data_IF_200483672524
#
_entry.id   IF_200483672524
#
_cell.length_a   1.000
_cell.length_b   1.000
_cell.length_c   1.000
_cell.angle_alpha   90.00
_cell.angle_beta   90.00
_cell.angle_gamma   90.00
#
_symmetry.space_group_name_H-M   'P 1'
#
loop_
_entity.id
_entity.type
_entity.pdbx_description
1 polymer ?
#
# COMPACT_ATOMS: atom_id res chain seq x y z
N UNK A 1 -1.88 -5.62 -19.95
CA UNK A 1 -2.53 -4.52 -20.09
C UNK A 1 -3.58 -4.35 -20.06
N UNK A 2 -4.40 -5.00 -20.95
CA UNK A 2 -5.87 -5.68 -21.25
C UNK A 2 -6.51 -5.80 -20.10
N UNK A 3 -5.94 -7.26 -19.83
CA UNK A 3 -6.69 -7.65 -18.15
C UNK A 3 -6.74 -6.57 -17.13
N UNK A 4 -6.22 -5.51 -17.03
CA UNK A 4 -5.96 -4.36 -16.22
C UNK A 4 -6.93 -3.60 -16.31
N UNK A 5 -7.65 -3.31 -17.62
CA UNK A 5 -8.70 -2.51 -17.97
C UNK A 5 -10.09 -3.16 -18.34
N UNK A 6 -9.99 -4.79 -18.27
CA UNK A 6 -11.19 -5.55 -17.95
C UNK A 6 -11.34 -5.38 -16.62
N UNK A 7 -10.44 -5.47 -15.73
CA UNK A 7 -10.82 -5.64 -14.78
C UNK A 7 -11.47 -4.35 -13.75
N UNK A 8 -10.78 -3.34 -14.31
CA UNK A 8 -11.08 -1.92 -13.82
C UNK A 8 -12.25 -1.30 -14.42
N UNK A 9 -13.03 -1.99 -15.73
CA UNK A 9 -13.91 -1.81 -16.12
C UNK A 9 -15.70 -2.66 -15.56
N UNK A 10 -15.28 -3.47 -15.26
CA UNK A 10 -15.77 -4.49 -14.43
C UNK A 10 -15.77 -3.57 -12.72
N UNK A 11 -15.62 -3.37 -12.49
CA UNK A 11 -15.21 -2.93 -11.38
C UNK A 11 -16.24 -1.15 -11.47
N UNK A 12 -15.58 -0.67 -12.69
CA UNK A 12 -16.64 0.71 -12.49
C UNK A 12 -18.34 0.73 -13.19
N UNK A 13 -18.81 -0.76 -13.78
CA UNK A 13 -19.96 -1.29 -14.16
C UNK A 13 -20.28 -1.62 -12.66
N UNK A 14 -19.65 -2.07 -11.79
CA UNK A 14 -20.00 -2.70 -10.56
C UNK A 14 -20.72 -1.37 -9.58
N UNK A 15 -20.48 -0.31 -10.06
CA UNK A 15 -20.83 0.96 -9.01
C UNK A 15 -19.80 1.10 -8.34
N UNK A 16 -18.19 0.82 -8.44
CA UNK A 16 -17.06 0.72 -7.73
C UNK A 16 -16.49 1.84 -8.09
N UNK A 17 -16.44 3.08 -6.95
CA UNK A 17 -15.17 4.32 -7.74
C UNK A 17 -13.79 3.89 -6.97
N UNK A 18 -13.11 3.33 -8.24
CA UNK A 18 -11.68 2.98 -7.69
C UNK A 18 -10.68 4.27 -8.23
N UNK A 19 -10.15 4.71 -7.11
CA UNK A 19 -9.30 5.69 -7.27
C UNK A 19 -7.89 5.47 -7.00
N UNK A 20 -7.58 4.36 -7.11
CA UNK A 20 -6.05 4.12 -6.54
C UNK A 20 -5.89 2.77 -6.83
N UNK A 21 -4.28 2.41 -7.97
CA UNK A 21 -4.10 1.27 -8.27
C UNK A 21 -2.60 1.15 -7.36
N UNK A 22 -2.26 -0.12 -6.66
CA UNK A 22 -0.99 -0.44 -5.91
C UNK A 22 -0.55 -1.92 -6.29
N UNK A 23 1.27 -1.54 -6.90
CA UNK A 23 1.70 -2.25 -6.97
C UNK A 23 3.09 -2.31 -6.74
N UNK A 24 3.85 -3.42 -6.44
CA UNK A 24 5.39 -3.52 -6.07
C UNK A 24 6.17 -2.65 -7.08
N UNK A 25 7.16 -1.99 -6.95
CA UNK A 25 8.54 -1.68 -7.70
C UNK A 25 9.02 -3.00 -8.35
N UNK A 26 8.35 -3.73 -8.96
CA UNK A 26 9.28 -4.37 -9.99
C UNK A 26 9.63 -3.41 -11.28
N UNK A 27 10.81 -3.76 -12.00
CA UNK A 27 10.60 -3.59 -13.42
C UNK A 27 9.39 -3.82 -14.14
N UNK A 28 8.89 -4.47 -14.02
CA UNK A 28 7.59 -4.89 -15.24
C UNK A 28 6.66 -4.17 -14.64
N UNK A 29 6.26 -4.25 -13.41
CA UNK A 29 5.42 -3.10 -12.91
C UNK A 29 5.54 -1.65 -13.45
N UNK A 30 6.52 -0.90 -13.48
CA UNK A 30 7.16 0.47 -13.02
C UNK A 30 6.96 0.39 -14.95
N UNK A 31 7.44 -0.43 -15.46
CA UNK A 31 7.29 -0.09 -17.22
C UNK A 31 5.97 -0.32 -17.94
N UNK A 32 5.12 -1.01 -16.86
CA UNK A 32 3.31 -1.21 -17.57
C UNK A 32 3.15 0.25 -16.88
N UNK A 33 3.37 0.93 -15.52
CA UNK A 33 2.63 1.84 -15.52
C UNK A 33 2.78 2.82 -16.45
N UNK A 34 3.90 3.41 -17.16
CA UNK A 34 4.96 4.16 -17.81
C UNK A 34 4.20 4.04 -19.16
N UNK A 35 3.95 2.74 -19.62
CA UNK A 35 3.19 2.52 -20.84
C UNK A 35 2.02 2.97 -20.88
N UNK A 36 1.04 2.94 -19.65
CA UNK A 36 0.21 3.62 -19.47
C UNK A 36 -0.33 4.98 -19.14
N UNK A 37 0.81 5.46 -19.51
CA UNK A 37 0.68 7.47 -19.04
C UNK A 37 0.92 7.93 -17.99
N UNK A 38 1.26 7.27 -16.81
CA UNK A 38 1.91 7.76 -15.85
C UNK A 38 3.45 7.74 -15.48
N UNK A 39 3.81 8.72 -15.04
CA UNK A 39 5.09 9.20 -14.72
C UNK A 39 5.18 9.52 -13.41
N UNK A 40 6.71 9.79 -12.94
CA UNK A 40 6.81 10.04 -11.44
C UNK A 40 6.32 11.30 -10.92
N UNK A 41 6.47 12.35 -11.84
CA UNK A 41 5.78 13.74 -11.47
C UNK A 41 4.23 13.65 -11.62
N UNK A 42 3.61 12.97 -12.85
CA UNK A 42 2.13 12.36 -12.98
C UNK A 42 1.45 11.34 -12.74
N UNK A 43 1.77 10.15 -11.61
CA UNK A 43 1.30 9.89 -11.46
C UNK A 43 0.01 8.82 -11.81
N UNK A 44 -0.83 8.89 -12.56
CA UNK A 44 -2.16 8.87 -13.13
C UNK A 44 -2.22 8.32 -14.34
N UNK A 45 -2.58 7.02 -14.39
CA UNK A 45 -3.47 6.47 -15.95
C UNK A 45 -4.79 6.80 -15.42
N UNK A 46 -4.99 6.78 -17.24
CA UNK A 46 -6.81 7.17 -17.36
C UNK A 46 -7.42 5.96 -18.40
N UNK A 47 -8.35 5.09 -17.54
CA UNK A 47 -9.54 4.24 -18.28
C UNK A 47 -10.70 4.85 -18.63
N UNK A 48 -10.76 4.90 -19.54
CA UNK A 48 -12.29 5.83 -19.73
C UNK A 48 -12.41 6.94 -19.63
N UNK A 49 -13.13 7.98 -18.85
CA UNK A 49 -13.27 8.52 -18.14
C UNK A 49 -12.63 8.82 -16.90
N UNK A 50 -12.24 7.47 -16.09
CA UNK A 50 -11.57 7.51 -14.74
C UNK A 50 -10.33 8.21 -14.30
N UNK A 51 -9.36 8.66 -14.06
CA UNK A 51 -8.57 8.92 -13.53
C UNK A 51 -8.03 7.87 -12.44
N UNK A 52 -6.91 6.98 -12.57
CA UNK A 52 -6.83 6.06 -11.48
C UNK A 52 -5.23 6.53 -11.09
N UNK A 53 -4.83 6.96 -9.82
CA UNK A 53 -3.95 6.90 -9.19
C UNK A 53 -2.56 5.83 -9.12
N UNK A 54 -1.62 5.94 -9.23
CA UNK A 54 -0.97 4.91 -9.18
C UNK A 54 0.21 5.17 -8.13
N UNK A 55 0.02 3.55 -7.37
CA UNK A 55 1.25 3.99 -6.17
C UNK A 55 2.08 2.82 -5.97
N UNK A 56 3.37 2.91 -5.69
CA UNK A 56 3.87 1.55 -5.35
C UNK A 56 3.42 1.17 -3.54
N UNK A 57 4.27 0.01 -3.66
CA UNK A 57 3.94 -0.15 -2.19
C UNK A 57 5.41 0.30 -1.32
N UNK A 58 4.96 0.81 -0.08
CA UNK A 58 5.49 2.14 0.53
C UNK A 58 6.29 0.58 1.53
N UNK A 59 5.90 -0.78 2.02
CA UNK A 59 6.92 -1.45 2.49
C UNK A 59 8.04 -1.83 1.66
N UNK A 60 7.32 -2.28 0.68
CA UNK A 60 8.63 -3.11 -0.25
C UNK A 60 9.34 -1.61 -0.68
N UNK A 61 8.69 -0.91 -0.98
CA UNK A 61 10.38 0.96 -1.35
C UNK A 61 10.90 1.11 0.20
N UNK A 62 10.39 0.92 1.22
CA UNK A 62 11.28 0.78 2.86
C UNK A 62 12.60 -0.59 3.07
N UNK A 63 12.12 -1.72 2.28
CA UNK A 63 13.27 -2.79 2.35
C UNK A 63 14.06 -2.44 1.19
N UNK A 64 14.00 -2.08 -0.61
CA UNK A 64 14.37 -1.47 -1.10
C UNK A 64 15.36 -0.74 -0.57
N UNK A 65 15.03 0.53 0.04
CA UNK A 65 15.86 1.29 0.67
C UNK A 65 17.06 0.57 1.30
N UNK A 66 17.00 -0.09 2.49
CA UNK A 66 17.64 -0.54 3.56
C UNK A 66 18.33 -1.16 3.05
N UNK A 67 18.15 -1.82 2.15
CA UNK A 67 19.15 -3.04 1.05
C UNK A 67 19.59 -2.40 0.69
N UNK A 68 19.60 -1.20 -0.08
CA UNK A 68 20.52 -0.54 -1.01
C UNK A 68 21.49 0.51 0.06
N UNK A 69 20.85 0.37 1.34
CA UNK A 69 21.72 1.59 2.08
C UNK A 69 22.72 0.32 3.28
N UNK A 70 22.60 -1.04 2.81
CA UNK A 70 22.93 -2.12 3.32
C UNK A 70 24.57 -2.00 2.40
N UNK A 71 24.62 -2.50 1.22
CA UNK A 71 25.01 -2.00 0.31
C UNK A 71 26.15 -0.64 0.06
N UNK A 72 25.69 0.59 0.12
CA UNK A 72 26.23 1.72 -0.44
C UNK A 72 26.14 2.90 0.66
N UNK A 73 26.99 3.69 1.02
CA UNK A 73 26.93 5.22 1.75
C UNK A 73 26.49 5.95 0.90
N UNK A 74 25.38 6.63 1.33
CA UNK A 74 24.42 8.04 0.87
C UNK A 74 24.90 8.96 1.29
N UNK A 75 24.93 9.51 0.38
CA UNK A 75 25.08 11.39 0.16
C UNK A 75 23.82 12.31 0.15
N UNK A 76 23.88 13.22 0.67
CA UNK A 76 22.40 13.76 0.87
C UNK A 76 22.60 15.29 1.16
N UNK A 77 21.85 16.40 0.74
CA UNK A 77 22.00 17.91 1.05
C UNK A 77 20.93 17.40 2.50
N UNK A 78 22.10 18.51 3.32
CA UNK A 78 21.66 18.72 5.05
C UNK A 78 20.92 20.39 4.62
N UNK A 79 20.28 20.58 5.68
CA UNK A 79 19.45 22.07 6.00
C UNK A 79 20.71 22.47 6.87
N UNK A 80 22.40 22.08 6.93
CA UNK A 80 23.49 23.54 6.84
C UNK A 80 23.50 24.24 5.65
N UNK A 81 23.50 25.32 5.78
CA UNK A 81 23.97 26.46 4.74
C UNK A 81 24.84 26.69 4.95
N UNK A 82 26.40 27.07 3.89
CA UNK A 82 27.46 27.83 4.45
C UNK A 82 27.97 29.07 3.45
N UNK A 83 27.76 30.18 3.08
CA UNK A 83 28.21 30.92 2.26
C UNK A 83 27.42 30.95 0.92
N UNK A 84 26.28 30.77 1.27
CA UNK A 84 25.26 30.35 -0.29
C UNK A 84 25.20 28.73 -0.58
N UNK A 85 26.46 28.02 0.25
CA UNK A 85 26.40 26.77 -0.58
C UNK A 85 25.73 25.31 0.16
N UNK A 86 24.86 24.48 0.09
CA UNK A 86 24.19 23.66 0.57
C UNK A 86 25.11 22.67 1.15
N UNK A 87 25.36 22.37 2.53
CA UNK A 87 26.04 21.46 3.06
C UNK A 87 25.50 19.80 2.57
N UNK A 88 26.61 19.38 2.62
CA UNK A 88 26.02 17.79 2.13
C UNK A 88 26.64 16.52 3.40
N UNK A 89 25.65 16.01 3.65
CA UNK A 89 26.11 14.47 4.31
C UNK A 89 26.19 13.32 3.78
N UNK A 90 27.43 12.25 4.21
CA UNK A 90 27.09 11.00 3.94
C UNK A 90 26.53 10.43 5.18
N UNK A 91 25.32 9.93 5.07
CA UNK A 91 25.44 8.26 5.93
C UNK A 91 26.00 6.93 5.81
N UNK A 92 26.43 6.65 6.67
CA UNK A 92 27.22 4.91 6.36
C UNK A 92 26.63 3.86 7.11
N UNK A 93 26.48 2.85 6.72
CA UNK A 93 26.11 1.44 7.19
C UNK A 93 27.07 1.11 8.43
N UNK A 94 28.24 1.78 8.44
CA UNK A 94 29.78 1.34 9.60
C UNK A 94 28.86 1.96 10.85
N UNK A 95 28.34 3.21 10.63
CA UNK A 95 27.90 4.05 11.85
C UNK A 95 26.76 3.41 12.79
N UNK A 96 25.71 2.62 11.72
CA UNK A 96 24.74 2.06 12.69
C UNK A 96 25.25 0.53 13.17
N UNK A 97 26.45 -0.14 12.59
CA UNK A 97 26.83 -1.01 13.41
C UNK A 97 27.74 -0.72 14.78
N UNK A 98 28.38 0.74 14.49
CA UNK A 98 29.09 0.72 15.76
C UNK A 98 28.18 1.79 16.78
N UNK A 99 27.18 1.92 16.29
CA UNK A 99 25.89 2.18 17.55
C UNK A 99 25.85 1.55 18.15
N UNK A 100 25.62 0.04 17.29
CA UNK A 100 24.92 -1.27 17.57
C UNK A 100 25.61 -1.69 18.82
N UNK A 101 27.06 -1.59 18.73
CA UNK A 101 28.33 -2.09 19.21
C UNK A 101 28.35 -1.58 20.88
N UNK A 102 28.10 0.25 20.80
CA UNK A 102 28.41 0.73 21.34
C UNK A 102 26.75 0.38 22.74
N UNK A 103 25.69 0.84 21.68
CA UNK A 103 24.72 0.33 22.64
C UNK A 103 24.27 -0.74 23.40
N UNK A 104 24.85 -2.25 22.89
CA UNK A 104 24.94 -3.21 23.64
C UNK A 104 25.74 -3.25 25.06
N UNK A 105 27.12 -2.40 24.85
CA UNK A 105 27.84 -2.27 26.12
C UNK A 105 27.24 -1.39 26.79
N UNK A 106 26.21 -0.69 26.63
CA UNK A 106 25.82 0.22 27.84
C UNK A 106 25.51 -0.43 29.27
N UNK A 107 26.09 -0.72 30.39
CA UNK A 107 25.61 -1.45 31.49
C UNK A 107 24.56 -0.69 32.38
N UNK A 108 23.52 0.02 31.89
CA UNK A 108 22.21 0.08 32.71
C UNK A 108 20.76 0.19 31.58
N UNK A 109 21.39 0.57 30.38
CA UNK A 109 20.18 0.93 29.64
C UNK A 109 20.60 0.75 27.95
N UNK A 110 19.65 0.03 26.76
CA UNK A 110 19.69 0.58 25.58
C UNK A 110 19.04 1.12 24.52
N UNK A 111 19.36 1.47 23.74
CA UNK A 111 18.16 2.96 23.46
C UNK A 111 17.86 2.25 22.24
N UNK A 112 18.26 0.85 21.46
CA UNK A 112 17.77 0.42 20.41
C UNK A 112 17.15 -1.26 20.66
N UNK A 113 16.74 -1.69 21.47
CA UNK A 113 16.25 -3.02 22.19
C UNK A 113 16.18 -3.92 20.66
N UNK A 114 15.19 -3.54 19.90
CA UNK A 114 14.78 -4.17 18.70
C UNK A 114 15.79 -4.83 17.97
N UNK A 115 16.86 -3.81 17.52
CA UNK A 115 17.96 -3.95 16.58
C UNK A 115 18.92 -4.86 17.10
N UNK A 116 18.96 -6.01 16.24
CA UNK A 116 20.25 -7.25 16.85
C UNK A 116 20.83 -7.76 15.51
N UNK A 117 21.81 -8.28 15.35
CA UNK A 117 22.90 -9.37 14.86
C UNK A 117 22.17 -9.15 13.07
N UNK A 118 21.01 -9.91 13.08
CA UNK A 118 20.24 -9.46 11.73
C UNK A 118 19.62 -8.69 10.67
N UNK A 119 19.80 -7.58 11.76
CA UNK A 119 19.30 -6.23 10.82
C UNK A 119 20.57 -5.52 10.17
N UNK A 120 21.79 -5.82 10.86
CA UNK A 120 22.99 -5.33 10.52
C UNK A 120 23.71 -5.96 9.38
N UNK A 121 23.22 -7.55 9.52
CA UNK A 121 23.80 -8.61 8.49
C UNK A 121 22.87 -9.34 8.46
N UNK A 122 21.80 -9.08 7.10
CA UNK A 122 20.63 -10.23 7.03
C UNK A 122 20.83 -11.01 5.76
N UNK A 123 20.47 -12.46 6.01
CA UNK A 123 20.63 -13.32 4.71
C UNK A 123 19.61 -13.08 3.73
N UNK A 124 19.33 -13.48 2.83
CA UNK A 124 18.37 -13.39 1.54
C UNK A 124 16.86 -13.44 2.09
N UNK A 125 16.88 -14.34 2.88
CA UNK A 125 15.06 -14.30 3.73
C UNK A 125 15.14 -12.93 4.50
N UNK A 126 16.00 -12.83 5.14
CA UNK A 126 15.36 -12.20 6.17
C UNK A 126 15.66 -10.20 5.40
N UNK A 127 16.06 -10.26 3.97
CA UNK A 127 16.50 -9.03 3.65
C UNK A 127 14.68 -8.91 3.06
N UNK A 128 14.17 -9.51 2.59
CA UNK A 128 12.72 -9.82 2.51
C UNK A 128 11.59 -9.22 3.82
N UNK A 129 12.33 -9.39 4.89
CA UNK A 129 11.35 -8.62 6.05
C UNK A 129 11.36 -7.50 6.46
N UNK A 130 9.85 -6.87 5.94
CA UNK A 130 9.68 -5.32 6.20
C UNK A 130 9.88 -5.13 7.67
N UNK A 131 10.13 -5.95 8.97
CA UNK A 131 9.74 -5.51 10.30
C UNK A 131 10.87 -5.26 10.51
N UNK A 132 12.53 -5.97 9.65
CA UNK A 132 13.48 -5.58 9.96
C UNK A 132 14.18 -4.57 9.81
N UNK A 133 13.63 -4.48 8.50
CA UNK A 133 13.54 -2.43 7.71
C UNK A 133 13.22 -1.57 8.67
N UNK A 134 12.31 -1.76 9.15
CA UNK A 134 11.30 -0.55 9.79
C UNK A 134 12.08 -0.37 11.11
N UNK A 135 12.73 -1.53 11.73
CA UNK A 135 13.37 -1.72 13.30
C UNK A 135 14.88 -0.91 13.31
N UNK A 136 15.15 -1.53 11.98
CA UNK A 136 16.87 -0.15 11.73
C UNK A 136 16.74 0.96 11.48
N UNK A 137 15.88 1.50 10.74
CA UNK A 137 15.55 2.71 10.23
C UNK A 137 14.04 3.66 11.36
N UNK A 138 14.21 3.09 12.66
CA UNK A 138 13.59 3.67 13.86
C UNK A 138 14.17 5.03 14.41
N UNK A 139 13.45 5.72 14.82
CA UNK A 139 13.24 6.57 15.74
C UNK A 139 14.47 6.35 17.36
N UNK A 140 14.53 5.30 17.77
CA UNK A 140 15.08 5.00 18.41
C UNK A 140 16.60 4.27 18.16
N UNK A 141 16.69 4.31 17.14
CA UNK A 141 18.35 3.77 16.24
C UNK A 141 19.17 5.60 16.33
N UNK A 142 17.97 6.06 15.62
CA UNK A 142 18.44 7.62 15.24
C UNK A 142 18.57 8.14 16.98
N UNK A 143 17.95 7.83 17.44
CA UNK A 143 17.52 8.83 19.38
C UNK A 143 19.00 8.27 19.59
N UNK A 144 19.75 7.34 19.16
CA UNK A 144 20.58 6.48 20.39
C UNK A 144 21.89 6.86 19.47
N UNK A 145 21.80 7.04 18.50
CA UNK A 145 22.81 7.50 17.58
C UNK A 145 23.44 9.58 18.05
N UNK A 146 22.48 9.59 17.86
CA UNK A 146 22.37 10.91 18.34
C UNK A 146 23.09 11.40 19.51
N UNK A 147 22.57 10.47 21.04
CA UNK A 147 22.86 10.32 22.12
C UNK A 147 24.50 9.96 22.17
N UNK A 148 25.39 8.94 21.36
CA UNK A 148 26.46 8.51 21.56
C UNK A 148 26.95 9.83 20.63
N UNK A 149 26.88 10.35 19.87
CA UNK A 149 27.33 11.78 19.52
C UNK A 149 27.29 12.44 20.32
N UNK A 150 26.61 13.22 20.95
CA UNK A 150 26.77 13.82 22.08
C UNK A 150 27.33 13.49 23.06
N UNK A 151 27.62 12.60 23.83
CA UNK A 151 28.65 12.15 24.64
C UNK A 151 29.94 11.99 24.12
N UNK A 152 30.44 12.34 22.65
CA UNK A 152 31.78 11.88 22.20
C UNK A 152 32.28 10.65 21.80
N UNK A 153 31.00 9.60 22.12
CA UNK A 153 31.52 8.15 21.52
C UNK A 153 31.61 7.89 20.23
N UNK A 154 30.77 8.40 19.55
CA UNK A 154 30.73 8.21 17.90
C UNK A 154 31.21 9.63 17.05
N UNK A 155 31.74 9.60 15.98
CA UNK A 155 32.44 10.73 15.37
C UNK A 155 31.23 11.64 14.79
N UNK A 156 31.07 12.97 15.09
CA UNK A 156 30.10 13.87 15.08
C UNK A 156 30.19 13.56 12.93
N UNK A 157 30.25 12.88 12.24
CA UNK A 157 29.67 12.75 11.34
C UNK A 157 28.40 12.02 11.12
N UNK A 158 28.88 11.12 11.78
CA UNK A 158 27.72 10.28 12.78
C UNK A 158 26.24 10.90 12.39
N UNK A 159 25.95 12.28 12.54
CA UNK A 159 25.19 12.79 12.56
C UNK A 159 23.77 13.01 11.09
N UNK A 160 25.12 12.52 9.88
CA UNK A 160 24.26 12.28 8.85
C UNK A 160 23.61 10.96 8.91
N UNK A 161 24.08 9.84 9.70
CA UNK A 161 23.14 8.78 9.29
C UNK A 161 21.89 8.80 10.09
N UNK A 162 22.33 9.75 11.64
CA UNK A 162 21.01 9.82 12.54
C UNK A 162 19.73 10.24 11.47
N UNK A 163 20.45 11.54 11.05
CA UNK A 163 19.54 12.54 10.35
C UNK A 163 18.35 11.59 9.32
N UNK A 164 19.57 10.90 8.73
CA UNK A 164 18.27 9.90 7.25
C UNK A 164 17.70 9.03 8.30
N UNK A 165 17.78 8.61 8.82
CA UNK A 165 16.96 7.41 9.37
C UNK A 165 15.82 8.09 10.24
N UNK A 166 16.09 8.92 10.81
CA UNK A 166 15.07 9.91 11.81
C UNK A 166 14.12 10.54 10.40
N UNK A 167 14.36 10.89 9.46
CA UNK A 167 13.21 11.08 8.26
C UNK A 167 13.05 10.12 7.51
N UNK A 168 13.83 8.79 7.57
CA UNK A 168 12.95 7.45 7.06
C UNK A 168 11.69 6.79 7.81
N UNK A 169 11.91 7.05 9.27
CA UNK A 169 11.58 7.11 10.27
C UNK A 169 9.78 8.24 10.43
N UNK A 170 9.84 9.18 10.50
CA UNK A 170 8.83 9.92 9.86
C UNK A 170 7.99 9.90 8.89
N UNK A 171 8.63 9.58 7.81
CA UNK A 171 8.16 8.99 6.30
C UNK A 171 7.12 7.89 6.50
N UNK A 172 7.91 6.80 6.88
CA UNK A 172 7.12 5.45 7.23
C UNK A 172 6.14 5.91 7.75
N UNK A 173 5.99 6.04 9.25
CA UNK A 173 5.32 6.37 10.24
C UNK A 173 3.51 7.04 9.26
N UNK A 174 4.05 8.28 8.50
CA UNK A 174 3.55 9.37 7.77
C UNK A 174 2.77 8.44 6.58
N UNK A 175 3.14 7.06 6.16
CA UNK A 175 2.76 6.07 4.96
C UNK A 175 2.32 4.84 5.56
N UNK A 176 1.91 5.23 6.44
CA UNK A 176 1.64 3.68 7.08
C UNK A 176 0.64 3.84 8.64
N UNK A 177 0.15 4.99 8.43
CA UNK A 177 -1.01 5.27 9.94
C UNK A 177 -2.84 4.41 9.58
N UNK A 178 -2.67 4.03 10.81
CA UNK A 178 -4.34 2.79 10.34
C UNK A 178 -5.39 3.55 11.47
N UNK A 179 -4.98 4.62 12.45
CA UNK A 179 -5.24 5.25 12.97
C UNK A 179 -5.31 7.13 13.13
N UNK A 180 -6.70 7.92 13.14
CA UNK A 180 -6.90 9.40 13.67
C UNK A 180 -5.94 9.75 14.74
N UNK A 181 -6.07 8.57 15.64
CA UNK A 181 -5.04 8.88 17.11
C UNK A 181 -3.87 9.52 16.70
N UNK A 182 -3.14 10.18 17.65
CA UNK A 182 -1.46 9.85 17.76
C UNK A 182 -0.67 8.52 18.57
N UNK A 183 0.15 7.85 17.40
CA UNK A 183 0.14 6.82 17.93
C UNK A 183 1.85 6.93 18.52
N UNK A 184 2.10 6.36 20.05
CA UNK A 184 3.86 6.50 20.25
C UNK A 184 3.89 7.83 20.18
N UNK A 185 3.53 8.82 20.63
CA UNK A 185 3.70 10.64 20.40
C UNK A 185 4.57 10.94 19.43
N UNK A 186 4.01 10.11 18.21
CA UNK A 186 5.18 10.32 16.78
C UNK A 186 4.41 11.14 16.01
N UNK A 187 4.78 12.27 15.69
CA UNK A 187 3.98 13.33 14.91
C UNK A 187 3.01 13.16 13.46
N UNK A 188 3.65 12.03 12.33
CA UNK A 188 3.16 11.66 11.91
C UNK A 188 2.69 9.97 11.84
N UNK A 189 2.64 9.30 12.71
CA UNK A 189 2.12 8.12 13.25
C UNK A 189 0.76 8.27 13.35
N UNK A 190 -0.55 8.80 12.26
CA UNK A 190 -1.48 9.75 12.69
C UNK A 190 -2.52 9.80 10.87
N UNK A 191 -3.37 8.96 10.76
CA UNK A 191 -4.02 9.25 9.53
C UNK A 191 -3.55 10.96 8.93
N UNK A 192 -3.98 11.28 8.17
CA UNK A 192 -3.63 11.84 7.23
C UNK A 192 -4.84 12.88 6.85
N UNK A 193 -4.39 14.07 7.39
CA UNK A 193 -5.63 15.24 7.76
C UNK A 193 -5.09 16.60 7.08
N UNK A 194 -5.52 17.47 6.82
CA UNK A 194 -5.65 19.07 6.95
C UNK A 194 -4.45 19.56 7.59
N UNK A 195 -4.16 19.48 9.10
CA UNK A 195 -3.73 20.22 9.94
C UNK A 195 -2.38 19.18 10.25
N UNK A 196 -2.48 17.79 9.83
CA UNK A 196 -1.02 16.93 10.28
C UNK A 196 -0.14 17.48 10.03
N UNK A 197 0.44 17.75 8.97
CA UNK A 197 1.27 18.67 8.22
C UNK A 197 2.09 17.32 7.19
N UNK A 198 1.18 16.58 6.76
CA UNK A 198 2.04 15.08 6.09
C UNK A 198 2.41 15.99 4.66
N UNK A 199 1.86 16.63 3.83
CA UNK A 199 1.93 17.34 3.09
C UNK A 199 3.24 17.72 3.02
N UNK A 200 3.53 18.99 4.02
CA UNK A 200 4.95 19.51 4.18
C UNK A 200 5.93 18.33 4.38
N UNK A 201 5.98 17.08 5.08
CA UNK A 201 6.72 16.02 5.07
C UNK A 201 7.19 15.38 3.63
N UNK A 202 6.30 14.85 2.79
CA UNK A 202 5.95 14.53 1.48
C UNK A 202 6.98 15.22 0.83
N UNK A 203 6.88 17.12 1.17
CA UNK A 203 7.47 17.58 0.06
C UNK A 203 9.43 18.04 0.24
N UNK A 204 9.44 17.58 1.85
CA UNK A 204 10.71 17.61 2.33
C UNK A 204 11.55 16.44 2.23
N UNK A 205 10.85 15.40 1.86
CA UNK A 205 11.33 14.03 1.68
C UNK A 205 11.34 13.71 -0.14
N UNK A 206 10.39 14.03 -0.81
CA UNK A 206 10.59 14.61 -1.99
C UNK A 206 12.23 15.64 -2.36
N UNK A 207 12.83 16.31 -1.88
CA UNK A 207 13.97 17.33 -2.07
C UNK A 207 14.74 16.03 -1.61
N UNK A 208 15.15 15.46 -0.31
CA UNK A 208 15.65 14.59 -0.27
C UNK A 208 15.84 13.59 -1.13
N UNK A 209 15.03 12.57 -1.48
CA UNK A 209 15.33 11.83 -2.27
C UNK A 209 15.73 12.42 -3.71
N UNK A 210 15.58 13.48 -3.98
CA UNK A 210 16.05 14.52 -5.62
C UNK A 210 17.37 14.65 -5.32
N UNK A 211 18.13 14.94 -4.59
CA UNK A 211 19.40 15.12 -3.84
C UNK A 211 20.51 14.04 -3.51
N UNK A 212 19.77 12.71 -2.81
CA UNK A 212 20.30 11.69 -2.65
C UNK A 212 20.68 10.79 -3.71
N UNK A 213 21.89 10.65 -3.28
CA UNK A 213 22.79 9.72 -4.01
C UNK A 213 23.48 8.68 -3.36
N UNK A 214 23.37 7.27 -4.05
CA UNK A 214 24.25 6.35 -3.43
C UNK A 214 25.67 6.42 -4.11
N UNK A 215 26.49 6.62 -2.98
CA UNK A 215 27.63 6.23 -3.44
C UNK A 215 28.28 4.75 -4.33
N UNK A 216 29.22 4.97 -5.17
CA UNK A 216 29.60 3.56 -6.13
C UNK A 216 28.58 2.72 -6.33
N UNK A 217 27.35 3.57 -6.53
CA UNK A 217 26.17 2.82 -7.48
C UNK A 217 26.04 3.35 -9.05
N UNK A 218 26.38 2.39 -9.42
CA UNK A 218 26.45 2.50 -11.43
C UNK A 218 25.46 3.39 -12.07
N UNK A 219 24.27 3.33 -11.44
CA UNK A 219 23.01 3.80 -11.72
C UNK A 219 21.92 3.79 -10.53
N UNK A 220 21.44 5.29 -10.60
CA UNK A 220 19.94 5.83 -10.10
C UNK A 220 19.56 4.19 -9.81
N UNK A 221 19.27 4.08 -8.33
CA UNK A 221 18.25 2.99 -8.01
C UNK A 221 16.53 3.17 -7.92
N UNK A 222 16.26 2.65 -8.82
CA UNK A 222 14.12 2.86 -9.47
C UNK A 222 14.01 3.29 -8.22
N UNK A 223 13.97 2.70 -6.92
CA UNK A 223 13.33 2.98 -5.65
C UNK A 223 13.30 4.60 -4.82
N UNK A 224 14.62 5.23 -5.74
CA UNK A 224 14.25 6.74 -5.33
C UNK A 224 13.20 7.29 -6.11
N UNK A 225 12.93 7.47 -7.25
CA UNK A 225 12.13 7.47 -8.17
C UNK A 225 10.80 6.78 -7.87
N UNK A 226 10.39 5.53 -7.00
CA UNK A 226 9.51 4.82 -6.28
C UNK A 226 8.76 6.16 -5.80
N UNK A 227 9.87 6.33 -4.36
CA UNK A 227 9.21 7.14 -3.02
C UNK A 227 8.62 8.38 -3.85
N UNK A 228 9.23 9.04 -4.57
CA UNK A 228 8.59 10.05 -5.13
C UNK A 228 7.30 9.99 -5.65
N UNK A 229 7.48 8.94 -6.74
CA UNK A 229 6.34 8.75 -7.33
C UNK A 229 4.58 8.85 -6.33
N UNK A 230 5.42 7.85 -5.40
CA UNK A 230 4.03 6.93 -4.43
C UNK A 230 4.05 8.92 -3.71
N UNK A 231 5.02 9.49 -2.84
CA UNK A 231 4.71 10.66 -2.59
C UNK A 231 3.54 11.46 -3.51
N UNK A 232 3.81 12.03 -4.63
CA UNK A 232 3.16 12.66 -5.63
C UNK A 232 1.59 12.01 -5.38
N UNK A 233 1.39 10.25 -5.48
CA UNK A 233 -0.30 9.67 -5.58
C UNK A 233 -0.95 10.26 -4.60
N UNK A 234 0.19 9.91 -3.48
CA UNK A 234 -1.00 10.16 -2.11
C UNK A 234 -1.33 11.45 -1.98
N UNK A 235 -0.13 12.80 -2.34
CA UNK A 235 -0.80 13.92 -2.69
C UNK A 235 -2.17 14.18 -3.46
N UNK A 236 -2.22 13.60 -4.52
CA UNK A 236 -3.45 13.76 -5.46
C UNK A 236 -4.54 13.14 -5.33
N UNK A 237 -4.51 11.91 -4.57
CA UNK A 237 -5.45 11.25 -3.93
C UNK A 237 -5.87 11.58 -2.29
N UNK A 238 -5.29 12.17 -2.00
CA UNK A 238 -5.31 13.59 -1.13
C UNK A 238 -7.07 14.52 -1.31
N UNK A 239 -5.87 15.34 -2.47
CA UNK A 239 -7.00 16.57 -2.90
C UNK A 239 -7.95 15.79 -3.79
N UNK A 240 -8.25 14.96 -4.25
CA UNK A 240 -9.39 14.09 -5.06
C UNK A 240 -10.19 14.06 -3.98
N UNK A 241 -9.57 13.56 -3.04
CA UNK A 241 -10.96 12.44 -2.09
C UNK A 241 -11.50 13.94 -1.27
N UNK A 242 -10.84 14.84 -0.63
CA UNK A 242 -11.14 15.93 -0.27
C UNK A 242 -11.78 17.02 -1.25
N UNK A 243 -11.79 17.23 -2.38
CA UNK A 243 -12.35 18.14 -3.07
C UNK A 243 -13.65 17.45 -3.71
N UNK A 244 -13.44 16.46 -3.85
CA UNK A 244 -14.95 15.34 -4.32
C UNK A 244 -16.18 15.09 -3.55
N UNK A 245 -15.02 14.80 -2.15
CA UNK A 245 -16.05 14.24 -0.77
C UNK A 245 -15.65 15.01 0.50
N UNK A 246 -16.56 16.55 0.52
CA UNK A 246 -16.31 17.15 1.98
C UNK A 246 -16.22 16.28 3.27
N UNK A 247 -16.96 15.51 3.14
CA UNK A 247 -17.40 15.02 4.48
C UNK A 247 -16.08 13.58 4.61
N UNK A 248 -14.67 13.66 3.85
CA UNK A 248 -13.79 12.98 4.03
C UNK A 248 -12.67 13.74 4.73
N UNK A 249 -12.62 13.60 5.92
CA UNK A 249 -11.55 14.31 7.52
C UNK A 249 -10.42 13.66 7.32
N UNK A 250 -10.25 12.56 7.35
CA UNK A 250 -9.05 11.95 7.38
C UNK A 250 -8.60 10.98 6.06
N UNK A 251 -7.41 10.44 5.59
CA UNK A 251 -7.08 9.26 4.92
C UNK A 251 -6.15 8.41 6.06
N UNK A 252 -6.34 7.23 6.08
CA UNK A 252 -5.38 6.08 6.61
C UNK A 252 -4.48 5.41 5.18
N UNK A 253 -3.24 5.69 5.27
CA UNK A 253 -2.36 5.68 4.58
C UNK A 253 -1.86 4.15 4.31
N UNK A 254 -2.11 3.59 5.82
CA UNK A 254 -1.92 1.78 5.69
C UNK A 254 -3.13 1.37 4.61
N UNK A 255 -4.31 1.92 4.56
CA UNK A 255 -5.22 1.28 3.39
C UNK A 255 -4.24 1.42 2.13
N UNK A 256 -3.47 2.01 1.47
CA UNK A 256 -3.00 2.24 0.30
C UNK A 256 -1.17 1.40 0.30
N UNK A 257 -1.71 0.19 0.10
CA UNK A 257 -0.35 -1.07 0.66
C UNK A 257 -0.78 -1.97 0.01
N UNK A 258 -0.25 -3.04 -0.18
CA UNK A 258 -0.38 -4.53 -0.97
C UNK A 258 -0.12 -5.55 0.45
N UNK A 259 -0.45 -5.36 1.90
CA UNK A 259 -0.23 -5.82 2.61
C UNK A 259 -1.45 -6.82 3.37
N UNK A 260 -3.06 -5.98 2.90
CA UNK A 260 -4.12 -6.80 3.14
C UNK A 260 -4.08 -8.11 2.01
N UNK A 261 -3.30 -8.03 0.44
CA UNK A 261 -3.13 -9.01 -0.57
C UNK A 261 -2.10 -10.11 -0.24
N UNK A 262 -1.38 -9.59 0.61
CA UNK A 262 -0.07 -10.25 0.98
C UNK A 262 -0.35 -11.40 2.35
N UNK A 263 -1.43 -10.65 3.07
CA UNK A 263 -2.42 -11.63 4.12
C UNK A 263 -3.29 -12.48 3.60
N UNK A 264 -4.06 -12.51 2.62
CA UNK A 264 -4.79 -12.75 1.61
C UNK A 264 -4.18 -14.33 1.31
N UNK A 265 -2.63 -14.22 0.57
CA UNK A 265 -1.86 -15.06 0.17
C UNK A 265 -1.50 -15.97 1.46
N UNK A 266 -1.30 -15.31 2.48
CA UNK A 266 -0.90 -16.11 3.83
C UNK A 266 -2.03 -17.24 4.23
N UNK A 267 -3.33 -16.52 4.04
CA UNK A 267 -4.64 -17.85 4.88
C UNK A 267 -4.77 -18.78 3.39
N UNK A 268 -4.38 -18.38 2.16
CA UNK A 268 -4.26 -19.54 0.80
C UNK A 268 -3.32 -20.16 1.25
N UNK A 269 -2.07 -20.08 2.05
CA UNK A 269 -1.22 -21.22 2.10
C UNK A 269 -1.43 -21.83 3.13
N UNK A 270 -2.13 -21.32 4.12
CA UNK A 270 -2.25 -21.77 5.71
C UNK A 270 -3.77 -22.84 5.48
N UNK A 271 -4.44 -22.55 3.91
CA UNK A 271 -5.55 -23.81 4.01
C UNK A 271 -4.62 -24.83 3.50
N UNK A 272 -3.79 -24.23 2.50
CA UNK A 272 -3.11 -25.96 2.25
C UNK A 272 -2.08 -26.68 3.25
N UNK A 273 -1.93 -26.49 4.55
CA UNK A 273 -1.52 -27.03 5.83
C UNK A 273 0.10 -26.77 5.71
N UNK A 274 0.65 -28.13 5.85
CA UNK A 274 2.25 -27.31 5.75
C UNK A 274 2.46 -27.35 4.39
N UNK A 275 1.96 -27.14 3.50
CA UNK A 275 2.43 -27.23 2.14
C UNK A 275 2.12 -25.61 1.69
N UNK A 276 3.85 -24.78 2.13
CA UNK A 276 4.38 -23.69 1.75
C UNK A 276 4.44 -23.02 0.11
N UNK A 277 4.22 -23.85 -0.77
CA UNK A 277 4.31 -23.89 -2.33
C UNK A 277 3.16 -24.25 -3.19
N UNK A 278 1.61 -24.35 -2.81
CA UNK A 278 0.35 -24.77 -3.46
C UNK A 278 0.85 -24.72 -4.92
N UNK A 279 0.31 -26.22 -4.76
CA UNK A 279 -0.02 -25.67 -7.07
C UNK A 279 -1.22 -25.03 -7.60
N UNK A 280 -1.35 -24.71 -8.90
CA UNK A 280 -2.36 -23.71 -9.14
C UNK A 280 -3.79 -24.41 -8.71
N UNK A 281 -3.58 -25.81 -9.06
CA UNK A 281 -5.04 -26.24 -8.22
C UNK A 281 -5.51 -26.60 -6.58
N UNK A 282 -4.01 -26.11 -5.99
CA UNK A 282 -4.43 -25.89 -4.59
C UNK A 282 -4.53 -24.70 -4.24
N UNK A 283 -3.78 -23.75 -4.92
CA UNK A 283 -4.08 -22.38 -4.91
C UNK A 283 -5.40 -21.78 -4.78
N UNK A 284 -6.40 -21.93 -6.16
CA UNK A 284 -7.54 -21.92 -6.49
C UNK A 284 -8.59 -22.30 -5.28
N UNK A 285 -7.98 -23.85 -5.00
CA UNK A 285 -8.90 -24.44 -3.89
C UNK A 285 -8.81 -23.70 -2.80
N UNK A 286 -8.17 -22.92 -2.29
CA UNK A 286 -7.29 -22.16 -0.93
C UNK A 286 -8.14 -21.07 -1.03
N UNK A 287 -7.73 -20.30 -2.67
CA UNK A 287 -8.75 -19.04 -2.67
C UNK A 287 -10.17 -19.13 -2.20
N UNK A 288 -10.60 -19.66 -3.08
CA UNK A 288 -12.49 -20.45 -2.71
C UNK A 288 -12.74 -20.39 -1.71
N UNK A 289 -11.91 -21.59 -0.37
CA UNK A 289 -12.38 -21.32 1.05
C UNK A 289 -11.91 -20.02 1.51
N UNK A 290 -10.76 -19.21 0.91
CA UNK A 290 -10.76 -17.97 1.50
C UNK A 290 -11.68 -17.08 1.92
N UNK A 291 -12.06 -17.39 0.22
CA UNK A 291 -13.36 -16.26 0.00
C UNK A 291 -14.72 -16.78 0.68
N UNK A 292 -15.35 -17.96 0.97
CA UNK A 292 -16.48 -18.63 1.26
C UNK A 292 -16.15 -18.46 2.52
N UNK A 293 -15.19 -18.59 3.60
CA UNK A 293 -14.57 -18.73 4.89
C UNK A 293 -15.03 -17.05 5.52
N UNK A 294 -14.47 -16.31 4.76
CA UNK A 294 -15.05 -14.64 4.83
C UNK A 294 -16.31 -14.65 4.86
N UNK A 295 -17.38 -14.81 4.03
CA UNK A 295 -18.67 -14.83 3.73
C UNK A 295 -19.26 -15.46 4.81
N UNK A 296 -18.87 -16.55 5.33
CA UNK A 296 -19.48 -17.86 6.38
C UNK A 296 -19.52 -16.96 7.52
N UNK A 297 -18.95 -15.90 7.80
CA UNK A 297 -18.36 -15.44 8.84
C UNK A 297 -19.64 -13.91 9.06
N UNK A 298 -20.36 -14.42 8.32
CA UNK A 298 -21.77 -13.07 8.54
C UNK A 298 -22.66 -13.72 9.36
N UNK A 299 -22.47 -13.69 11.10
CA UNK A 299 -23.31 -13.58 11.57
C UNK A 299 -23.30 -14.83 12.50
N UNK A 300 -22.28 -14.87 13.53
CA UNK A 300 -22.75 -15.46 15.04
C UNK A 300 -23.62 -14.85 15.39
N UNK A 301 -24.91 -14.60 15.34
CA UNK A 301 -25.86 -14.55 15.88
C UNK A 301 -27.48 -15.33 15.60
N UNK A 302 -27.90 -15.91 16.58
CA UNK A 302 -28.99 -16.12 16.91
C UNK A 302 -30.34 -16.11 15.92
N UNK A 303 -29.79 -16.55 14.80
CA UNK A 303 -31.23 -16.28 13.40
C UNK A 303 -31.25 -17.84 12.77
N UNK A 304 -32.96 -17.99 13.07
CA UNK A 304 -33.12 -19.16 12.26
C UNK A 304 -32.60 -19.34 10.56
N UNK A 305 -32.83 -20.47 10.21
CA UNK A 305 -32.74 -21.03 8.56
C UNK A 305 -33.97 -20.30 7.95
N UNK A 306 -33.15 -19.56 7.16
CA UNK A 306 -33.48 -18.59 6.08
C UNK A 306 -33.14 -18.83 5.02
N UNK A 307 -34.04 -18.84 3.80
CA UNK A 307 -34.06 -19.44 2.50
C UNK A 307 -33.05 -18.65 1.52
N UNK A 308 -31.75 -18.78 1.96
CA UNK A 308 -29.96 -18.54 1.36
C UNK A 308 -29.66 -19.14 -0.28
N UNK A 309 -30.89 -20.18 -1.01
CA UNK A 309 -30.18 -20.92 -2.28
C UNK A 309 -30.05 -19.55 -2.70
N UNK A 310 -30.18 -18.28 -3.50
CA UNK A 310 -29.29 -17.06 -3.76
C UNK A 310 -27.85 -17.18 -3.63
N UNK A 311 -27.47 -17.31 -2.50
CA UNK A 311 -25.87 -17.32 -2.47
C UNK A 311 -25.03 -18.89 -2.98
N UNK A 312 -25.71 -19.80 -2.30
CA UNK A 312 -24.98 -21.27 -2.54
C UNK A 312 -24.93 -21.11 -4.84
N UNK A 313 -26.43 -20.76 -5.50
CA UNK A 313 -26.06 -20.84 -6.65
C UNK A 313 -25.35 -20.07 -7.32
N UNK A 314 -24.99 -18.86 -6.92
CA UNK A 314 -23.62 -18.29 -7.38
C UNK A 314 -22.09 -18.47 -6.92
N UNK A 315 -21.99 -19.88 -5.71
CA UNK A 315 -21.30 -20.31 -5.81
C UNK A 315 -20.96 -21.26 -6.49
N UNK A 316 -22.02 -22.29 -6.67
CA UNK A 316 -21.66 -23.40 -7.74
C UNK A 316 -21.33 -22.68 -9.24
N UNK A 317 -21.29 -21.56 -9.41
CA UNK A 317 -21.11 -20.73 -10.83
C UNK A 317 -19.79 -20.67 -10.83
N UNK A 318 -19.07 -19.69 -9.50
CA UNK A 318 -17.79 -19.56 -9.56
C UNK A 318 -17.03 -20.82 -9.23
N UNK A 319 -17.68 -21.91 -9.04
CA UNK A 319 -16.82 -23.13 -8.95
C UNK A 319 -16.45 -23.94 -10.10
N UNK A 320 -17.47 -23.91 -11.21
CA UNK A 320 -17.14 -24.40 -12.15
C UNK A 320 -15.76 -24.21 -12.79
N UNK A 321 -15.19 -25.37 -13.33
CA UNK A 321 -14.11 -24.50 -14.57
C UNK A 321 -14.62 -24.23 -15.56
N UNK A 322 -14.01 -23.18 -15.81
CA UNK A 322 -14.33 -22.64 -17.17
C UNK A 322 -14.24 -24.15 -18.67
N UNK A 323 -15.34 -25.10 -18.69
CA UNK A 323 -14.93 -25.91 -20.15
C UNK A 323 -15.02 -25.07 -21.52
N UNK A 324 -13.47 -25.75 -22.24
CA UNK A 324 -13.18 -24.97 -23.29
C UNK A 324 -14.27 -25.15 -24.24
N UNK A 325 -14.96 -23.64 -24.85
CA UNK A 325 -15.81 -23.19 -25.73
C UNK A 325 -15.38 -23.45 -26.98
N UNK A 326 -15.76 -24.69 -27.60
CA UNK A 326 -15.28 -24.86 -29.25
C UNK A 326 -16.33 -23.94 -29.86
N UNK A 327 -15.86 -23.01 -30.93
CA UNK A 327 -16.80 -22.37 -32.03
C UNK A 327 -17.33 -23.28 -32.62
N UNK A 328 -18.87 -22.22 -32.57
CA UNK A 328 -19.76 -22.30 -33.55
C UNK A 328 -20.61 -21.28 -33.96
N UNK A 329 -20.42 -20.45 -34.63
CA UNK A 329 -21.62 -19.37 -35.42
C UNK A 329 -23.11 -19.73 -34.81
N UNK A 330 -24.04 -18.57 -34.43
CA UNK A 330 -25.26 -17.98 -35.63
C UNK A 330 -25.80 -16.79 -34.87
N UNK A 331 -26.17 -15.95 -36.12
CA UNK A 331 -26.96 -14.23 -35.38
C UNK A 331 -28.20 -14.67 -35.44
N UNK A 332 -28.82 -13.82 -34.66
CA UNK A 332 -30.02 -12.86 -35.31
C UNK A 332 -31.02 -12.51 -33.71
N UNK A 333 -31.00 -10.95 -33.95
CA UNK A 333 -32.45 -10.57 -33.36
C UNK A 333 -32.06 -9.52 -31.87
N UNK A 334 -31.45 -8.07 -31.95
CA UNK A 334 -32.05 -7.25 -31.52
C UNK A 334 -33.53 -6.26 -31.89
N UNK A 335 -34.58 -6.34 -31.11
CA UNK A 335 -35.66 -5.39 -30.55
C UNK A 335 -36.88 -5.86 -29.38
N UNK A 336 -37.14 -4.37 -28.60
CA UNK A 336 -38.29 -4.39 -27.75
C UNK A 336 -38.06 -4.93 -26.44
N UNK A 337 -38.70 -4.17 -25.53
CA UNK A 337 -39.15 -2.96 -25.34
C UNK A 337 -38.88 -2.34 -23.92
N UNK A 338 -38.71 -1.17 -23.15
CA UNK A 338 -39.12 -0.22 -22.84
C UNK A 338 -39.66 -0.46 -21.32
N UNK A 339 -39.00 1.12 -20.79
CA UNK A 339 -39.67 1.45 -19.27
C UNK A 339 -40.11 1.06 -18.01
N UNK A 340 -39.48 1.41 -16.98
CA UNK A 340 -40.05 1.79 -16.03
C UNK A 340 -39.39 3.11 -15.07
N UNK A 341 -39.80 4.19 -15.00
CA UNK A 341 -39.55 5.14 -14.45
C UNK A 341 -40.19 5.46 -12.56
N UNK A 342 -40.10 4.50 -12.09
CA UNK A 342 -40.66 4.93 -10.39
C UNK A 342 -40.00 4.09 -9.27
N UNK A 343 -38.45 4.63 -9.73
CA UNK A 343 -37.13 3.74 -8.70
C UNK A 343 -36.69 4.76 -7.99
N UNK A 344 -36.59 6.25 -8.65
CA UNK A 344 -36.19 7.35 -7.90
C UNK A 344 -36.51 8.04 -6.93
N UNK A 345 -37.64 7.91 -5.83
CA UNK A 345 -38.37 8.62 -4.75
C UNK A 345 -37.66 7.94 -3.45
N UNK A 346 -37.46 6.78 -3.40
CA UNK A 346 -37.44 6.08 -2.12
C UNK A 346 -35.67 6.21 -1.64
N UNK A 347 -34.68 6.20 -2.19
CA UNK A 347 -33.03 6.31 -1.89
C UNK A 347 -33.37 7.43 -1.33
N UNK A 348 -33.53 8.54 -1.38
CA UNK A 348 -33.23 10.28 -0.83
C UNK A 348 -33.84 10.21 0.57
N UNK A 349 -34.57 9.79 1.23
CA UNK A 349 -35.07 9.75 3.08
C UNK A 349 -34.22 9.09 3.81
N UNK A 350 -33.27 8.23 3.14
CA UNK A 350 -32.35 7.52 3.88
C UNK A 350 -31.19 8.01 4.51
N UNK A 351 -30.41 9.13 4.29
CA UNK A 351 -29.36 9.80 3.93
C UNK A 351 -29.04 10.32 5.13
N UNK A 352 -30.03 10.76 6.26
CA UNK A 352 -29.86 11.95 7.05
C UNK A 352 -29.52 11.74 8.24
N UNK A 353 -29.51 10.20 9.02
CA UNK A 353 -28.95 9.98 10.21
C UNK A 353 -27.50 8.85 9.95
N UNK A 354 -26.47 9.74 9.94
CA UNK A 354 -25.52 8.78 10.24
C UNK A 354 -24.40 9.72 10.90
N UNK A 355 -24.68 10.14 11.85
CA UNK A 355 -23.53 11.47 12.33
C UNK A 355 -21.98 10.34 12.92
N UNK A 356 -21.28 9.73 11.80
CA UNK A 356 -19.82 9.35 12.38
C UNK A 356 -18.47 9.71 11.52
N UNK A 357 -17.90 9.63 11.91
CA UNK A 357 -16.37 9.86 11.26
C UNK A 357 -16.58 9.16 9.97
N UNK A 358 -16.62 9.46 8.85
CA UNK A 358 -16.04 8.65 7.54
C UNK A 358 -15.26 8.90 7.32
N UNK A 359 -14.13 7.47 7.33
CA UNK A 359 -13.27 7.23 6.36
C UNK A 359 -13.03 7.11 5.11
N UNK A 360 -12.04 7.14 3.92
CA UNK A 360 -12.08 6.33 3.33
C UNK A 360 -12.10 5.18 2.95
N UNK A 361 -12.40 4.62 2.33
CA UNK A 361 -12.62 2.80 2.53
C UNK A 361 -12.05 2.47 1.22
N UNK A 362 -10.92 1.79 1.19
CA UNK A 362 -10.10 0.10 0.28
C UNK A 362 -11.40 -0.26 0.51
N UNK A 363 -12.65 -0.60 -0.23
CA UNK A 363 -13.14 -2.00 -0.56
C UNK A 363 -13.05 -3.04 -1.31
N UNK A 364 -12.09 -4.32 -0.84
CA UNK A 364 -12.29 -5.02 -1.53
C UNK A 364 -13.33 -5.55 -2.18
N UNK A 365 -14.23 -5.50 -3.12
CA UNK A 365 -15.96 -5.23 -3.97
C UNK A 365 -16.07 -7.01 -3.57
N UNK A 366 -16.03 -8.04 -2.70
CA UNK A 366 -17.11 -9.12 -3.28
C UNK A 366 -18.44 -8.70 -3.27
N UNK A 367 -18.98 -8.02 -2.36
CA UNK A 367 -20.26 -8.15 -2.46
C UNK A 367 -21.14 -7.31 -3.49
N UNK A 368 -20.64 -5.97 -3.85
CA UNK A 368 -20.74 -5.11 -5.10
C UNK A 368 -20.69 -6.34 -6.75
N UNK A 369 -19.62 -6.57 -6.45
CA UNK A 369 -19.73 -7.48 -7.74
C UNK A 369 -20.40 -8.75 -7.65
N UNK A 370 -21.00 -9.45 -7.16
CA UNK A 370 -21.37 -10.43 -7.00
C UNK A 370 -23.12 -9.63 -7.66
N UNK A 371 -23.94 -9.07 -6.98
CA UNK A 371 -24.54 -8.87 -7.26
C UNK A 371 -24.66 -8.45 -9.16
N UNK A 372 -23.59 -7.33 -9.88
CA UNK A 372 -23.44 -6.85 -10.82
C UNK A 372 -23.61 -8.09 -11.62
N UNK A 373 -22.84 -8.97 -11.65
CA UNK A 373 -22.57 -10.48 -11.90
C UNK A 373 -23.62 -10.61 -12.27
N UNK A 374 -24.79 -10.99 -11.68
CA UNK A 374 -25.92 -11.36 -11.08
C UNK A 374 -27.32 -10.44 -12.39
N UNK A 375 -27.26 -9.05 -12.26
CA UNK A 375 -27.82 -8.81 -13.24
C UNK A 375 -27.42 -9.17 -14.98
N UNK A 376 -26.16 -9.57 -15.14
CA UNK A 376 -25.27 -9.37 -16.16
C UNK A 376 -26.00 -10.87 -16.44
N UNK A 377 -25.80 -12.01 -15.30
CA UNK A 377 -26.20 -13.29 -16.22
C UNK A 377 -27.53 -13.31 -16.49
N UNK A 378 -28.77 -12.33 -15.27
CA UNK A 378 -30.15 -12.57 -15.93
C UNK A 378 -30.58 -12.05 -17.69
N UNK A 379 -29.14 -11.54 -17.71
CA UNK A 379 -29.54 -10.74 -19.24
C UNK A 379 -29.01 -11.59 -20.15
N UNK A 380 -27.85 -12.54 -19.82
CA UNK A 380 -27.34 -13.72 -20.80
C UNK A 380 -28.39 -15.18 -20.70
N UNK A 381 -28.90 -15.08 -19.63
CA UNK A 381 -30.29 -16.11 -19.64
C UNK A 381 -31.56 -16.23 -20.63
N UNK A 382 -31.64 -14.82 -21.51
CA UNK A 382 -32.47 -14.89 -21.72
C UNK A 382 -32.04 -14.16 -23.34
N UNK A 383 -31.26 -13.85 -23.79
CA UNK A 383 -30.77 -14.10 -25.23
C UNK A 383 -30.01 -14.89 -25.73
#
# INVERSE_FOLDING_TARGET
MLELFQVLNCCFEAGLNICVSVCDMDGVNKRALCLLGASVEHPVIKVGEHNIVTIFDTPHLLKCFRNLFLKYDIKFTTDITSENRQGFGIAKWSHIKLFYELDNSNPHFVYAPCLREEHLNPNSKQKMKVKLAAQILSHSVAAGIYSKIANGDMPSEAIATANLIAKMDMLFDGVNASTPDLRRGKKYSTNMRESTGHLTLFQEIKNLFKNLEFLECRSTPPSKEGWVWTLNGLEIVWKFLTKKHKTIKSLSTRRIQQDPLENLFGCIRSNCGSNSNPTTSQFVAGLKTAVLSNMGNIGLGNCEIDENEAILDNFKKLLNPATDISVSNENTSLRILLNDENVYSSLEENMEEANGEMQACASFATETAASVLKRKMKIISHK
#
